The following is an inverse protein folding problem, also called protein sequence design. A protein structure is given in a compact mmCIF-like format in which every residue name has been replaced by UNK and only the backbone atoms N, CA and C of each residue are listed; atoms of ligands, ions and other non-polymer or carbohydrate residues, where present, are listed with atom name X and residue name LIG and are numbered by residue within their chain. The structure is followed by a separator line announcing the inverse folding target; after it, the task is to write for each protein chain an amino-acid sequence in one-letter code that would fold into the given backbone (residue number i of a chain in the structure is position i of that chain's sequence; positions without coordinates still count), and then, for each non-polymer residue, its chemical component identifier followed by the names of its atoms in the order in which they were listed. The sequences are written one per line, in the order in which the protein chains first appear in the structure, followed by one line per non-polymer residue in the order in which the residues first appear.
data_IF_120100623299
#
_entry.id   IF_120100623299
#
_cell.length_a   1.000
_cell.length_b   1.000
_cell.length_c   1.000
_cell.angle_alpha   90.00
_cell.angle_beta   90.00
_cell.angle_gamma   90.00
#
_symmetry.space_group_name_H-M   'P 1'
#
loop_
_entity.id
_entity.type
_entity.pdbx_description
1 polymer ?
#
# COMPACT_ATOMS: atom_id res chain seq x y z
N UNK A 1 39.47 33.97 9.68
CA UNK A 1 39.46 32.62 10.04
C UNK A 1 37.95 31.86 9.50
N UNK A 2 38.23 31.43 7.58
CA UNK A 2 36.92 31.45 7.25
C UNK A 2 36.12 30.81 7.22
N UNK A 3 34.83 30.94 6.99
CA UNK A 3 33.39 30.09 7.82
C UNK A 3 33.46 28.90 6.69
N UNK A 4 34.24 28.72 5.93
CA UNK A 4 34.43 27.37 5.29
C UNK A 4 34.78 26.29 5.66
N UNK A 5 36.22 26.45 6.53
CA UNK A 5 36.27 25.66 7.03
C UNK A 5 36.12 25.19 8.23
N UNK A 6 34.78 25.92 9.40
CA UNK A 6 33.97 25.97 10.19
C UNK A 6 32.90 24.33 9.80
N UNK A 7 32.46 24.95 8.35
CA UNK A 7 31.25 24.13 7.84
C UNK A 7 31.88 22.73 7.39
N UNK A 8 32.95 22.97 6.89
CA UNK A 8 33.69 20.86 6.78
C UNK A 8 34.49 20.53 7.86
N UNK A 9 34.66 21.29 9.05
CA UNK A 9 35.33 20.18 10.24
C UNK A 9 33.82 19.94 10.80
N UNK A 10 32.64 20.53 10.97
CA UNK A 10 31.37 20.35 11.62
C UNK A 10 31.35 19.34 10.80
N UNK A 11 30.96 18.90 9.51
CA UNK A 11 30.46 17.40 8.26
C UNK A 11 31.78 16.35 9.06
N UNK A 12 32.72 16.62 9.01
CA UNK A 12 33.57 15.37 9.32
C UNK A 12 33.68 15.41 10.74
N UNK A 13 33.09 15.92 11.97
CA UNK A 13 32.47 15.62 13.14
C UNK A 13 31.39 14.43 13.18
N UNK A 14 30.59 14.59 12.24
CA UNK A 14 29.14 13.98 11.95
C UNK A 14 29.57 12.58 11.38
N UNK A 15 30.61 12.75 10.61
CA UNK A 15 30.57 11.96 9.98
C UNK A 15 31.66 10.69 11.19
N UNK A 16 32.54 11.27 11.82
CA UNK A 16 33.37 10.51 12.80
C UNK A 16 32.75 10.22 13.95
N UNK A 17 31.56 10.58 14.92
CA UNK A 17 30.22 10.28 15.52
C UNK A 17 29.81 9.25 14.99
N UNK A 18 29.18 9.57 13.08
CA UNK A 18 28.78 8.27 12.94
C UNK A 18 29.32 7.16 12.94
N UNK A 19 30.90 6.89 12.57
CA UNK A 19 31.78 5.92 12.37
C UNK A 19 32.33 5.35 13.44
N UNK A 20 32.02 5.90 14.52
CA UNK A 20 32.05 5.75 15.82
C UNK A 20 30.75 5.03 17.21
N UNK A 21 29.95 5.20 16.30
CA UNK A 21 28.44 5.32 16.49
C UNK A 21 27.92 3.71 16.19
N UNK A 22 28.98 3.82 14.72
CA UNK A 22 28.49 1.98 14.19
C UNK A 22 29.28 1.18 14.54
N UNK A 23 30.45 1.31 14.83
CA UNK A 23 31.73 0.23 15.49
C UNK A 23 30.93 -0.23 17.12
N UNK A 24 30.18 0.47 17.90
CA UNK A 24 29.57 0.18 19.11
C UNK A 24 28.35 -0.57 19.12
N UNK A 25 27.63 -0.49 17.57
CA UNK A 25 26.40 -0.88 17.71
C UNK A 25 26.42 -1.57 16.15
N UNK A 26 26.44 -2.56 16.26
CA UNK A 26 26.34 -3.50 14.85
C UNK A 26 25.04 -3.85 14.45
N UNK A 27 24.00 -3.66 15.13
CA UNK A 27 22.74 -3.34 14.73
C UNK A 27 21.37 -2.34 15.27
N UNK A 28 20.54 -1.63 14.66
CA UNK A 28 19.78 -0.59 15.35
C UNK A 28 18.58 -1.28 14.79
N UNK A 29 17.58 -1.25 15.93
CA UNK A 29 16.55 -2.09 15.11
C UNK A 29 15.29 -0.97 15.44
N UNK A 30 15.11 -0.14 14.40
CA UNK A 30 14.07 1.03 14.33
C UNK A 30 12.62 0.65 14.79
N UNK A 31 11.95 0.30 15.90
CA UNK A 31 10.65 0.04 15.88
C UNK A 31 9.88 1.46 16.11
N UNK A 32 8.75 1.41 15.40
CA UNK A 32 8.18 2.90 14.78
C UNK A 32 6.25 2.24 15.49
N UNK A 33 6.42 2.73 16.85
CA UNK A 33 4.78 2.68 17.22
C UNK A 33 4.34 3.50 15.99
N UNK A 34 2.54 2.74 15.41
CA UNK A 34 1.92 2.88 15.03
C UNK A 34 0.57 3.89 15.69
N UNK A 35 0.44 4.91 15.52
CA UNK A 35 -0.11 6.01 16.39
C UNK A 35 -1.26 6.12 15.50
N UNK A 36 -2.35 5.68 16.13
CA UNK A 36 -3.94 6.62 15.39
C UNK A 36 -4.46 7.76 15.94
N UNK A 37 -3.80 8.96 14.71
CA UNK A 37 -4.38 10.21 15.74
C UNK A 37 -6.19 10.24 15.01
N UNK A 38 -7.14 10.11 16.53
CA UNK A 38 -8.59 10.35 15.99
C UNK A 38 -8.74 11.85 16.40
N UNK A 39 -8.84 12.44 15.11
CA UNK A 39 -9.70 13.76 14.75
C UNK A 39 -11.42 13.49 14.65
N UNK A 40 -12.01 14.64 15.35
CA UNK A 40 -13.00 14.88 15.68
C UNK A 40 -13.97 14.90 14.02
N UNK A 41 -12.60 15.48 13.11
CA UNK A 41 -13.80 15.27 11.87
C UNK A 41 -13.47 13.87 11.06
N UNK A 42 -14.74 13.15 10.82
CA UNK A 42 -14.77 12.23 10.12
C UNK A 42 -15.56 11.98 8.89
N UNK A 43 -14.35 12.56 7.33
CA UNK A 43 -15.15 12.19 6.29
C UNK A 43 -15.69 11.33 5.60
N UNK A 44 -15.42 9.72 6.62
CA UNK A 44 -15.77 8.77 5.95
C UNK A 44 -16.78 8.28 6.84
N UNK A 45 -17.45 8.78 7.55
CA UNK A 45 -18.65 8.13 8.77
C UNK A 45 -19.24 7.63 7.69
N UNK A 46 -20.15 6.60 8.40
CA UNK A 46 -21.38 5.68 7.16
C UNK A 46 -20.66 5.15 6.20
N UNK A 47 -19.74 5.14 5.66
CA UNK A 47 -18.55 4.36 4.56
C UNK A 47 -18.41 3.67 4.89
N UNK A 48 -18.67 2.20 3.95
CA UNK A 48 -17.65 0.53 3.96
C UNK A 48 -16.87 0.60 3.38
N UNK A 49 -15.82 0.30 3.92
CA UNK A 49 -14.34 0.00 3.12
C UNK A 49 -13.77 -1.48 3.48
N UNK A 50 -13.44 -1.90 2.34
CA UNK A 50 -12.75 -3.33 2.25
C UNK A 50 -11.30 -3.29 1.49
N UNK A 51 -10.38 -3.90 2.82
CA UNK A 51 -8.87 -4.27 2.32
C UNK A 51 -8.44 -5.27 2.21
N UNK A 52 -7.92 -5.77 0.84
CA UNK A 52 -7.62 -6.80 0.57
C UNK A 52 -6.01 -6.67 1.17
N UNK A 53 -5.81 -7.83 1.77
CA UNK A 53 -4.18 -8.04 2.28
C UNK A 53 -4.05 -7.10 3.58
N UNK A 54 -5.16 -6.48 4.54
CA UNK A 54 -5.23 -6.00 5.56
C UNK A 54 -4.12 -6.12 6.84
N UNK A 55 -3.85 -7.37 6.79
CA UNK A 55 -2.59 -7.08 7.63
C UNK A 55 -1.19 -7.42 7.05
N UNK A 56 -0.71 -6.72 6.02
CA UNK A 56 0.12 -6.35 5.79
C UNK A 56 0.49 -4.99 5.85
N UNK A 57 1.98 -4.70 6.51
CA UNK A 57 2.54 -3.21 6.58
C UNK A 57 1.51 -1.66 6.19
N UNK A 58 0.89 -2.00 4.75
CA UNK A 58 0.55 -0.92 3.78
C UNK A 58 -1.06 -1.25 4.34
N UNK A 59 -1.23 -2.11 3.68
CA UNK A 59 -2.63 -2.84 4.44
C UNK A 59 -3.48 -2.07 5.93
N UNK A 60 -2.70 -2.56 6.54
CA UNK A 60 -3.05 -2.22 8.16
C UNK A 60 -2.77 -1.11 8.34
N UNK A 61 -1.90 0.00 7.69
CA UNK A 61 -1.72 1.33 7.60
C UNK A 61 -2.82 2.14 7.22
N UNK A 62 -3.55 1.62 5.94
CA UNK A 62 -4.50 1.99 5.34
C UNK A 62 -6.16 1.71 6.20
N UNK A 63 -6.28 0.35 6.69
CA UNK A 63 -7.47 0.09 7.63
C UNK A 63 -7.28 1.11 9.05
N UNK A 64 -6.01 1.37 10.07
CA UNK A 64 -6.34 2.03 10.68
C UNK A 64 -6.67 3.59 10.30
N UNK A 65 -5.96 4.57 8.97
CA UNK A 65 -6.40 5.54 8.79
C UNK A 65 -7.75 6.00 8.35
N UNK A 66 -8.30 4.61 7.08
CA UNK A 66 -9.78 5.26 7.19
C UNK A 66 -11.06 4.69 8.07
N UNK A 67 -10.37 3.65 9.05
CA UNK A 67 -11.14 3.85 10.23
C UNK A 67 -11.56 4.70 11.39
N UNK A 68 -9.66 5.73 11.34
CA UNK A 68 -10.09 6.66 11.88
C UNK A 68 -10.80 7.87 11.38
N UNK A 69 -11.38 8.02 10.12
CA UNK A 69 -11.63 9.00 9.29
C UNK A 69 -13.56 8.54 9.22
N UNK A 70 -13.52 7.67 10.52
CA UNK A 70 -14.70 6.86 10.50
C UNK A 70 -15.47 5.82 10.03
N UNK A 71 -14.43 5.34 8.96
CA UNK A 71 -15.31 4.08 7.96
C UNK A 71 -15.48 2.85 8.61
N UNK A 72 -16.27 1.66 9.06
CA UNK A 72 -16.54 0.63 9.37
C UNK A 72 -15.86 0.18 8.17
N UNK A 73 -14.22 -0.73 8.35
CA UNK A 73 -13.24 -1.32 7.61
C UNK A 73 -13.92 -3.11 7.50
N UNK A 74 -13.64 -3.20 6.70
CA UNK A 74 -13.24 -4.81 6.57
C UNK A 74 -11.97 -5.06 6.75
N UNK A 75 -11.52 -5.98 7.28
CA UNK A 75 -9.79 -5.99 7.19
C UNK A 75 -9.44 -7.61 6.50
N UNK A 76 -9.22 -7.84 5.22
CA UNK A 76 -9.14 -9.09 4.44
C UNK A 76 -7.99 -9.51 4.89
N UNK A 77 -7.61 -10.85 5.26
CA UNK A 77 -6.44 -11.67 4.96
C UNK A 77 -6.94 -13.33 4.62
N UNK A 78 -5.64 -13.68 3.94
CA UNK A 78 -5.68 -14.84 3.72
C UNK A 78 -5.58 -16.36 4.52
N UNK A 79 -5.31 -16.09 5.72
CA UNK A 79 -5.64 -16.63 6.85
C UNK A 79 -6.38 -16.02 7.81
N UNK A 80 -7.26 -17.11 8.32
CA UNK A 80 -8.22 -16.93 9.71
C UNK A 80 -8.01 -15.84 10.43
N UNK A 81 -6.82 -16.13 11.27
CA UNK A 81 -5.71 -15.15 12.33
C UNK A 81 -5.16 -14.11 11.83
N UNK A 82 -4.62 -13.68 10.25
CA UNK A 82 -3.90 -12.71 10.05
C UNK A 82 -4.81 -11.32 10.17
N UNK A 83 -5.71 -11.22 10.06
CA UNK A 83 -6.62 -9.56 9.97
C UNK A 83 -7.40 -9.24 11.76
N UNK A 84 -7.72 -10.77 12.14
CA UNK A 84 -7.67 -10.10 13.43
C UNK A 84 -7.09 -9.07 14.61
N UNK A 85 -5.66 -9.21 14.98
CA UNK A 85 -4.89 -8.46 15.32
C UNK A 85 -4.83 -7.02 15.16
N UNK A 86 -5.14 -6.30 13.90
CA UNK A 86 -5.63 -5.13 13.31
C UNK A 86 -7.02 -4.81 13.59
N UNK A 87 -7.85 -5.77 13.74
CA UNK A 87 -9.58 -5.57 13.98
C UNK A 87 -8.89 -5.33 15.46
N UNK A 88 -8.53 -5.84 16.41
CA UNK A 88 -8.41 -5.88 17.94
C UNK A 88 -8.21 -4.44 18.21
N UNK A 89 -7.13 -4.05 17.70
CA UNK A 89 -6.48 -2.49 17.68
C UNK A 89 -7.15 -1.44 17.01
N UNK A 90 -7.96 -1.63 16.05
CA UNK A 90 -9.01 -0.51 15.86
C UNK A 90 -9.85 -0.16 16.80
N UNK A 91 -10.83 -1.38 17.04
CA UNK A 91 -11.81 -1.89 18.08
C UNK A 91 -11.57 -1.48 19.32
N UNK A 92 -10.19 -1.96 19.87
CA UNK A 92 -9.62 -0.77 20.92
C UNK A 92 -9.28 0.64 21.15
N UNK A 93 -9.20 0.92 19.51
CA UNK A 93 -9.29 2.78 19.33
C UNK A 93 -10.86 3.34 19.33
N UNK A 94 -11.94 2.44 19.72
CA UNK A 94 -13.24 2.93 19.74
C UNK A 94 -13.52 2.76 18.32
N UNK A 95 -12.87 2.75 17.58
CA UNK A 95 -13.35 2.29 15.78
C UNK A 95 -14.03 1.06 15.74
N UNK A 96 -14.56 0.78 13.94
CA UNK A 96 -15.32 -0.14 13.42
C UNK A 96 -14.80 -1.13 12.65
N UNK A 97 -14.40 -2.16 12.75
CA UNK A 97 -13.80 -3.09 12.24
C UNK A 97 -13.98 -4.59 12.40
N UNK A 98 -14.09 -5.14 11.01
CA UNK A 98 -14.25 -6.83 11.37
C UNK A 98 -13.13 -7.76 10.30
N UNK A 99 -13.01 -8.32 11.14
CA UNK A 99 -11.62 -9.28 10.12
C UNK A 99 -12.52 -10.61 9.36
N UNK A 100 -11.68 -10.63 8.11
CA UNK A 100 -12.31 -11.17 7.03
C UNK A 100 -11.40 -12.39 6.70
N UNK A 101 -11.85 -13.44 6.02
CA UNK A 101 -11.25 -14.58 6.04
C UNK A 101 -11.00 -14.23 4.39
N UNK A 102 -10.04 -13.84 3.36
CA UNK A 102 -10.12 -13.97 1.86
C UNK A 102 -8.87 -14.38 1.48
N UNK A 103 -9.12 -15.08 0.83
CA UNK A 103 -8.00 -15.81 -0.64
C UNK A 103 -8.36 -15.41 -1.76
N UNK A 104 -7.39 -14.11 -2.17
CA UNK A 104 -7.64 -13.57 -3.28
C UNK A 104 -7.59 -14.27 -4.66
N UNK A 105 -6.87 -15.87 -4.87
CA UNK A 105 -7.10 -16.69 -5.98
C UNK A 105 -8.35 -17.52 -5.93
N UNK A 106 -9.30 -17.57 -5.28
CA UNK A 106 -10.31 -17.94 -5.22
C UNK A 106 -11.47 -17.00 -5.88
N UNK A 107 -11.97 -17.19 -6.46
CA UNK A 107 -12.89 -16.06 -7.26
C UNK A 107 -14.22 -16.23 -6.89
N UNK A 108 -14.50 -17.14 -6.32
CA UNK A 108 -16.01 -17.92 -5.53
C UNK A 108 -16.07 -17.14 -4.60
N UNK A 109 -14.92 -17.45 -3.56
CA UNK A 109 -14.80 -17.15 -2.45
C UNK A 109 -14.76 -15.94 -1.93
N UNK A 110 -13.91 -14.98 -3.07
CA UNK A 110 -14.06 -12.90 -3.39
C UNK A 110 -15.82 -12.63 -3.62
N UNK A 111 -16.89 -13.14 -4.51
CA UNK A 111 -17.69 -13.20 -4.55
C UNK A 111 -18.57 -13.34 -3.66
N UNK A 112 -18.71 -14.46 -2.57
CA UNK A 112 -19.61 -14.51 -2.04
C UNK A 112 -18.84 -13.35 -0.67
N UNK A 113 -17.57 -13.14 -0.85
CA UNK A 113 -17.74 -12.10 0.64
C UNK A 113 -18.12 -10.99 0.68
N UNK A 114 -17.72 -10.33 -0.89
CA UNK A 114 -18.34 -9.09 -1.36
C UNK A 114 -19.80 -8.91 -1.02
N UNK A 115 -20.42 -10.02 -1.17
CA UNK A 115 -21.90 -10.59 -1.27
C UNK A 115 -22.55 -10.32 0.74
N UNK A 116 -21.75 -11.15 1.29
CA UNK A 116 -22.28 -10.88 2.23
C UNK A 116 -21.68 -9.77 3.12
N UNK A 117 -20.30 -8.97 2.90
CA UNK A 117 -20.15 -7.93 3.65
C UNK A 117 -21.48 -6.16 2.35
N UNK A 118 -22.16 -6.61 1.48
CA UNK A 118 -22.96 -5.78 0.79
C UNK A 118 -24.03 -6.28 1.74
N UNK A 119 -24.54 -7.41 1.95
CA UNK A 119 -25.97 -7.97 3.04
C UNK A 119 -25.85 -6.92 4.24
N UNK A 120 -24.67 -7.35 4.99
CA UNK A 120 -24.69 -6.69 6.19
C UNK A 120 -24.35 -4.87 6.38
N UNK A 121 -24.75 -4.79 5.32
CA UNK A 121 -24.12 -3.15 5.23
C UNK A 121 -25.50 -2.50 4.20
N UNK A 122 -26.58 -3.00 4.15
CA UNK A 122 -27.85 -2.49 3.16
C UNK A 122 -27.14 -2.54 1.81
N UNK A 123 -26.86 -2.92 0.89
CA UNK A 123 -25.87 -2.97 -0.12
C UNK A 123 -25.17 -2.43 -0.32
N UNK A 124 -23.97 -2.12 0.44
CA UNK A 124 -22.95 -0.65 0.14
C UNK A 124 -21.78 -1.38 0.21
N UNK A 125 -20.82 -0.85 -0.29
CA UNK A 125 -19.17 -1.36 -0.27
C UNK A 125 -18.79 0.31 -1.52
N UNK A 126 -18.53 1.12 -0.38
CA UNK A 126 -18.48 1.99 -0.90
C UNK A 126 -16.31 2.59 -1.31
N UNK A 127 -15.70 1.98 -0.79
CA UNK A 127 -14.45 1.94 -0.60
C UNK A 127 -13.74 0.64 -0.96
N UNK A 128 -12.81 0.23 -1.86
CA UNK A 128 -12.36 -1.00 -1.99
C UNK A 128 -10.58 -0.30 -2.23
N UNK A 129 -9.15 -0.80 -1.07
CA UNK A 129 -8.26 -0.73 -1.42
C UNK A 129 -7.51 -2.18 -1.48
N UNK A 130 -7.17 -2.48 -2.78
CA UNK A 130 -6.21 -3.87 -3.02
C UNK A 130 -5.21 -3.48 -2.73
N UNK A 131 -4.75 -4.25 -1.77
CA UNK A 131 -3.17 -3.82 -1.42
C UNK A 131 -2.81 -5.39 -0.85
N UNK A 132 -3.53 -6.59 -1.27
CA UNK A 132 -3.02 -8.23 -0.93
C UNK A 132 -1.94 -8.12 -2.52
N UNK A 133 -0.88 -9.00 -2.16
CA UNK A 133 0.14 -8.72 -2.98
C UNK A 133 1.38 -8.55 -2.32
N UNK A 134 2.99 -9.11 -3.06
CA UNK A 134 3.99 -8.72 -2.92
C UNK A 134 4.42 -9.16 -4.15
N UNK A 135 6.31 -8.92 -3.90
CA UNK A 135 6.96 -9.34 -4.71
C UNK A 135 7.04 -11.17 -4.19
N UNK A 136 7.89 -11.76 -5.27
CA UNK A 136 8.00 -13.32 -5.33
C UNK A 136 9.43 -13.28 -4.20
N UNK A 137 9.68 -12.41 -3.27
CA UNK A 137 10.84 -12.35 -2.34
C UNK A 137 12.27 -13.29 -2.18
N UNK A 138 12.55 -14.13 -1.67
CA UNK A 138 13.51 -14.89 -1.68
C UNK A 138 13.46 -15.82 -3.08
N UNK A 139 12.41 -15.38 -3.88
CA UNK A 139 11.78 -16.62 -5.14
C UNK A 139 12.53 -15.67 -5.98
N UNK A 140 12.84 -14.14 -6.00
CA UNK A 140 13.00 -13.29 -6.99
C UNK A 140 14.66 -13.87 -7.99
N UNK A 141 14.32 -13.71 -9.26
CA UNK A 141 15.36 -14.86 -9.82
C UNK A 141 15.65 -13.87 -11.80
N UNK A 142 16.82 -13.97 -12.36
CA UNK A 142 16.29 -13.70 -13.96
C UNK A 142 15.69 -14.52 -14.24
N UNK A 143 14.65 -13.60 -15.66
CA UNK A 143 13.83 -14.75 -15.91
C UNK A 143 14.03 -15.71 -17.01
N UNK A 144 15.43 -16.19 -17.36
CA UNK A 144 16.16 -17.44 -17.68
C UNK A 144 16.41 -18.68 -16.83
N UNK A 145 15.81 -18.13 -15.79
CA UNK A 145 16.35 -19.15 -14.08
C UNK A 145 15.11 -19.25 -13.30
N UNK A 146 13.85 -18.33 -13.54
CA UNK A 146 12.87 -18.12 -13.17
C UNK A 146 12.00 -19.46 -13.33
N UNK A 147 11.32 -19.36 -12.33
CA UNK A 147 10.50 -21.15 -11.71
C UNK A 147 8.69 -20.48 -12.81
N UNK A 148 8.28 -21.16 -13.54
CA UNK A 148 7.20 -20.67 -14.09
C UNK A 148 6.04 -20.29 -12.96
N UNK A 149 6.04 -21.27 -12.59
CA UNK A 149 5.17 -21.25 -11.00
C UNK A 149 4.73 -20.00 -10.07
N UNK A 150 6.12 -19.52 -10.38
CA UNK A 150 6.35 -17.72 -9.70
C UNK A 150 5.63 -16.82 -10.67
N UNK A 151 6.29 -16.77 -11.93
CA UNK A 151 5.20 -16.34 -12.66
C UNK A 151 3.43 -16.22 -12.58
N UNK A 152 3.16 -17.07 -12.29
CA UNK A 152 1.21 -17.62 -12.48
C UNK A 152 1.02 -17.64 -10.52
N UNK A 153 2.05 -17.47 -9.91
CA UNK A 153 1.67 -16.90 -8.69
C UNK A 153 1.53 -15.50 -8.26
N UNK A 154 2.84 -15.03 -8.84
CA UNK A 154 2.67 -13.49 -8.74
C UNK A 154 1.41 -12.40 -9.65
N UNK A 155 1.59 -13.09 -11.04
CA UNK A 155 0.45 -12.55 -11.60
C UNK A 155 -0.81 -12.72 -11.32
N UNK A 156 -1.20 -14.15 -10.32
CA UNK A 156 -2.77 -14.21 -10.20
C UNK A 156 -2.97 -13.67 -8.28
N UNK A 157 -2.38 -13.71 -7.81
CA UNK A 157 -1.94 -12.70 -6.23
C UNK A 157 -2.48 -11.40 -6.65
N UNK A 158 -1.25 -10.74 -7.69
CA UNK A 158 -1.51 -9.23 -7.18
C UNK A 158 -1.86 -8.56 -8.38
N UNK A 159 -2.32 -9.14 -9.67
CA UNK A 159 -3.32 -8.88 -10.98
C UNK A 159 -4.66 -9.05 -10.68
N UNK A 160 -4.60 -10.51 -11.21
CA UNK A 160 -5.65 -11.18 -11.27
C UNK A 160 -6.76 -10.91 -10.07
N UNK A 161 -6.36 -11.30 -8.81
CA UNK A 161 -7.33 -10.94 -8.17
C UNK A 161 -7.38 -9.52 -7.48
N UNK A 162 -6.95 -8.30 -7.71
CA UNK A 162 -6.99 -7.54 -7.82
C UNK A 162 -8.35 -7.06 -8.39
N UNK A 163 -8.06 -7.41 -9.94
CA UNK A 163 -9.34 -7.53 -10.80
C UNK A 163 -10.54 -8.26 -10.42
N UNK A 164 -10.37 -9.42 -9.93
CA UNK A 164 -11.73 -9.93 -9.36
C UNK A 164 -12.53 -9.02 -8.35
N UNK A 165 -11.43 -8.70 -7.53
CA UNK A 165 -11.98 -7.83 -6.15
C UNK A 165 -12.29 -6.31 -6.70
N UNK A 166 -12.08 -5.94 -7.82
CA UNK A 166 -12.93 -4.65 -8.45
C UNK A 166 -14.05 -4.69 -8.79
N UNK A 167 -14.25 -5.89 -10.14
CA UNK A 167 -15.69 -6.03 -10.35
C UNK A 167 -16.62 -6.68 -8.99
N UNK A 168 -15.81 -7.05 -8.53
CA UNK A 168 -17.18 -7.83 -7.01
C UNK A 168 -17.70 -6.09 -6.25
N UNK A 169 -16.65 -5.29 -5.98
CA UNK A 169 -16.77 -4.45 -5.66
C UNK A 169 -17.74 -3.23 -6.50
N UNK A 170 -17.88 -3.46 -7.72
CA UNK A 170 -17.98 -2.48 -8.54
C UNK A 170 -19.50 -2.82 -8.89
N UNK A 171 -20.09 -4.03 -8.79
CA UNK A 171 -20.97 -4.28 -9.10
C UNK A 171 -22.00 -3.39 -7.76
N UNK A 172 -21.75 -3.34 -6.81
CA UNK A 172 -22.19 -2.62 -5.56
C UNK A 172 -21.99 -0.96 -5.62
N UNK A 173 -20.82 -0.28 -6.14
CA UNK A 173 -20.61 1.10 -6.26
C UNK A 173 -21.69 1.42 -7.35
N UNK A 174 -21.93 0.77 -8.36
CA UNK A 174 -22.75 1.08 -9.30
C UNK A 174 -24.18 1.02 -9.09
N UNK A 175 -24.79 0.33 -8.18
CA UNK A 175 -26.14 0.62 -7.83
C UNK A 175 -25.82 1.56 -6.87
N UNK A 176 -25.28 2.30 -6.09
CA UNK A 176 -25.06 3.57 -5.32
C UNK A 176 -25.39 4.38 -5.69
N UNK A 177 -24.54 4.72 -7.24
CA UNK A 177 -23.52 5.26 -7.48
C UNK A 177 -22.24 6.48 -7.18
N UNK A 178 -22.14 5.60 -6.20
CA UNK A 178 -20.73 5.90 -5.34
C UNK A 178 -19.59 5.20 -5.31
N UNK A 179 -18.39 5.09 -5.39
CA UNK A 179 -17.21 4.17 -4.87
C UNK A 179 -15.89 4.66 -5.20
N UNK A 180 -14.96 4.56 -4.29
CA UNK A 180 -13.66 4.93 -4.43
C UNK A 180 -12.74 3.30 -4.61
N UNK A 181 -11.93 3.20 -5.66
CA UNK A 181 -11.68 1.89 -5.90
C UNK A 181 -9.72 2.35 -5.91
N UNK A 182 -8.92 1.96 -4.93
CA UNK A 182 -7.69 2.37 -4.80
C UNK A 182 -7.00 0.86 -5.18
N UNK A 183 -5.85 0.34 -5.87
CA UNK A 183 -5.08 -0.20 -5.86
C UNK A 183 -3.43 0.06 -5.56
N UNK A 184 -2.83 -0.46 -5.08
CA UNK A 184 -1.56 -0.27 -4.55
C UNK A 184 -1.04 -1.06 -5.57
N UNK A 185 -0.18 -0.16 -6.63
CA UNK A 185 0.63 -0.69 -7.49
C UNK A 185 2.41 -0.61 -7.24
N UNK A 186 2.88 -0.48 -7.76
CA UNK A 186 4.22 -0.04 -7.21
C UNK A 186 5.47 1.17 -8.46
N UNK A 187 5.87 1.72 -8.19
CA UNK A 187 7.55 2.08 -9.38
C UNK A 187 7.66 0.96 -9.70
N UNK A 188 7.89 -0.18 -9.31
CA UNK A 188 8.45 -1.43 -10.26
C UNK A 188 7.79 -1.17 -11.40
N UNK A 189 6.06 -1.46 -11.20
CA UNK A 189 5.56 -1.43 -12.20
C UNK A 189 5.41 -0.11 -13.49
N UNK A 190 6.27 0.88 -12.92
CA UNK A 190 6.78 1.88 -14.21
C UNK A 190 7.91 1.61 -14.60
N UNK A 191 8.94 1.34 -14.08
CA UNK A 191 10.44 1.56 -14.46
C UNK A 191 11.10 -0.15 -14.49
N UNK A 192 10.19 -1.05 -14.34
CA UNK A 192 10.49 -2.10 -14.10
C UNK A 192 12.11 -2.44 -13.28
N UNK A 193 12.62 -3.80 -12.96
CA UNK A 193 13.38 -4.10 -12.41
C UNK A 193 14.31 -5.57 -12.65
N UNK A 194 15.77 -5.40 -12.91
CA UNK A 194 16.16 -6.44 -13.27
C UNK A 194 15.77 -7.61 -11.82
N UNK A 195 15.53 -9.07 -12.46
CA UNK A 195 15.29 -10.06 -11.40
C UNK A 195 14.20 -9.92 -10.82
N UNK A 196 12.94 -9.56 -11.04
CA UNK A 196 11.67 -8.75 -10.69
C UNK A 196 10.69 -8.69 -11.81
N UNK A 197 11.13 -9.06 -12.86
CA UNK A 197 10.22 -9.17 -14.14
C UNK A 197 9.13 -9.58 -14.28
N UNK A 198 8.38 -10.96 -13.19
CA UNK A 198 6.93 -11.41 -13.05
C UNK A 198 5.96 -10.14 -12.27
N UNK A 199 7.27 -9.39 -11.33
CA UNK A 199 6.55 -8.48 -10.27
C UNK A 199 5.92 -7.20 -11.36
N UNK A 200 6.91 -6.76 -11.91
CA UNK A 200 6.93 -5.47 -12.52
C UNK A 200 5.62 -5.49 -13.69
N UNK A 201 5.59 -6.76 -14.51
CA UNK A 201 4.66 -7.46 -15.45
C UNK A 201 3.21 -6.77 -14.37
N UNK A 202 3.65 -7.89 -13.58
CA UNK A 202 1.65 -7.30 -12.63
C UNK A 202 1.59 -6.63 -11.89
N UNK A 203 2.59 -5.31 -11.89
CA UNK A 203 2.39 -4.22 -11.02
C UNK A 203 2.17 -3.11 -12.15
N UNK A 204 2.56 -3.46 -13.64
CA UNK A 204 2.52 -2.36 -15.30
C UNK A 204 1.00 -3.01 -15.02
N UNK A 205 0.40 -4.11 -15.31
CA UNK A 205 -0.70 -4.70 -15.13
C UNK A 205 -1.65 -3.78 -14.79
N UNK A 206 -1.65 -3.58 -13.33
CA UNK A 206 -2.42 -3.11 -12.24
C UNK A 206 -2.61 -1.50 -12.66
N UNK A 207 -1.13 -1.05 -13.03
CA UNK A 207 -1.41 0.46 -13.33
C UNK A 207 -2.28 0.95 -14.61
N UNK A 208 -2.39 0.12 -15.76
CA UNK A 208 -3.21 0.35 -17.12
C UNK A 208 -4.60 -0.28 -16.72
N UNK A 209 -4.98 -1.38 -16.06
CA UNK A 209 -5.88 -1.62 -15.23
C UNK A 209 -6.93 -0.74 -14.61
N UNK A 210 -6.22 0.34 -13.79
CA UNK A 210 -6.96 1.37 -13.11
C UNK A 210 -7.04 2.11 -14.03
N UNK A 211 -6.54 2.62 -15.14
CA UNK A 211 -6.90 3.48 -16.27
C UNK A 211 -8.13 3.02 -17.46
N UNK A 212 -8.37 1.70 -17.06
CA UNK A 212 -9.24 0.68 -17.92
C UNK A 212 -10.48 1.34 -17.11
N UNK A 213 -10.53 0.85 -16.36
CA UNK A 213 -11.54 0.84 -14.78
C UNK A 213 -11.83 2.23 -14.19
N UNK A 214 -11.23 3.02 -14.78
CA UNK A 214 -11.22 4.56 -14.21
C UNK A 214 -12.44 5.00 -15.88
N UNK A 215 -12.28 4.82 -16.97
CA UNK A 215 -12.64 5.09 -17.78
C UNK A 215 -14.43 4.25 -18.33
N UNK A 216 -14.25 3.28 -17.81
CA UNK A 216 -15.54 2.03 -17.63
C UNK A 216 -16.52 2.58 -16.41
N UNK A 217 -15.82 3.08 -15.38
CA UNK A 217 -16.90 3.64 -14.08
C UNK A 217 -17.19 4.78 -13.85
N UNK A 218 -15.95 6.06 -14.01
CA UNK A 218 -16.66 7.16 -14.10
C UNK A 218 -17.62 7.92 -14.30
N UNK A 219 -18.92 7.36 -15.67
CA UNK A 219 -20.13 7.56 -15.46
C UNK A 219 -21.30 7.25 -14.16
N UNK A 220 -20.68 6.48 -13.29
CA UNK A 220 -21.46 6.46 -12.47
C UNK A 220 -20.98 7.05 -10.99
N UNK A 221 -19.99 7.71 -11.52
CA UNK A 221 -19.43 8.76 -9.68
C UNK A 221 -18.33 7.79 -8.87
N UNK A 222 -17.47 6.78 -9.66
CA UNK A 222 -16.81 5.52 -9.16
C UNK A 222 -15.54 6.02 -9.37
N UNK A 223 -14.81 6.59 -8.80
CA UNK A 223 -12.95 7.02 -9.12
C UNK A 223 -11.94 5.40 -8.76
N UNK A 224 -10.99 5.32 -9.82
CA UNK A 224 -10.37 4.67 -9.45
C UNK A 224 -9.13 5.11 -9.91
N UNK A 225 -8.24 4.96 -8.64
CA UNK A 225 -6.59 5.02 -8.71
C UNK A 225 -5.66 4.00 -8.08
N UNK A 226 -4.70 4.57 -8.51
CA UNK A 226 -3.16 3.58 -8.03
C UNK A 226 -2.55 4.35 -7.32
N UNK A 227 -1.64 3.96 -6.29
CA UNK A 227 -0.86 4.23 -5.05
C UNK A 227 0.28 3.53 -5.45
N UNK A 228 0.85 4.11 -6.06
CA UNK A 228 2.56 3.23 -6.38
C UNK A 228 3.90 3.72 -5.31
N UNK A 229 4.32 2.58 -4.23
CA UNK A 229 4.97 2.68 -3.12
C UNK A 229 6.10 2.63 -3.81
N UNK A 230 7.42 3.50 -2.94
CA UNK A 230 8.71 2.83 -3.47
C UNK A 230 8.98 2.19 -2.32
N UNK A 231 10.25 2.20 -2.09
CA UNK A 231 10.80 1.05 -0.43
C UNK A 231 9.90 1.52 0.60
N UNK A 232 9.20 0.58 0.99
CA UNK A 232 8.27 0.90 2.39
C UNK A 232 8.59 -0.12 3.54
N UNK A 233 8.86 0.68 4.59
CA UNK A 233 9.37 -0.05 5.83
C UNK A 233 8.28 -1.07 5.85
N UNK A 234 8.41 -2.21 6.19
CA UNK A 234 7.72 -3.66 6.68
C UNK A 234 8.02 -4.39 8.05
N UNK A 235 8.97 -3.57 8.85
CA UNK A 235 9.24 -4.02 10.16
C UNK A 235 10.29 -3.20 10.68
N UNK A 236 11.34 -4.16 11.65
CA UNK A 236 12.53 -3.67 11.69
C UNK A 236 13.17 -3.49 10.64
N UNK A 237 14.29 -2.54 10.49
CA UNK A 237 15.02 -2.05 9.44
C UNK A 237 16.47 -1.99 10.24
N UNK A 238 17.60 -2.66 9.79
CA UNK A 238 18.89 -2.39 10.33
C UNK A 238 19.35 -1.17 9.77
N UNK A 239 20.72 -0.29 10.55
CA UNK A 239 21.23 0.60 9.89
C UNK A 239 21.80 0.76 8.60
N UNK A 240 22.11 -0.34 8.21
CA UNK A 240 23.07 -0.90 7.12
C UNK A 240 21.61 -0.82 6.16
N UNK A 241 20.61 -1.80 6.24
CA UNK A 241 19.68 -1.63 5.26
C UNK A 241 18.93 -0.37 5.58
N UNK A 242 19.00 0.18 6.26
CA UNK A 242 18.57 2.26 5.89
C UNK A 242 19.25 2.74 5.25
N UNK A 243 20.81 3.07 5.34
CA UNK A 243 21.46 3.18 4.52
C UNK A 243 22.25 2.91 3.09
N UNK A 244 21.71 1.51 2.78
CA UNK A 244 21.96 1.12 1.91
C UNK A 244 20.74 1.27 0.68
N UNK A 245 19.06 1.65 1.17
CA UNK A 245 18.08 1.39 0.87
C UNK A 245 17.39 2.80 0.63
N UNK A 246 18.03 3.50 1.94
CA UNK A 246 17.59 5.14 1.73
C UNK A 246 18.39 5.79 0.29
N UNK A 247 19.77 5.60 0.07
CA UNK A 247 20.32 5.67 -0.78
C UNK A 247 19.43 5.43 -1.89
N UNK A 248 18.54 4.63 -2.17
CA UNK A 248 17.91 4.92 -4.09
C UNK A 248 16.87 5.60 -4.27
N UNK A 249 16.66 6.43 -3.30
CA UNK A 249 15.43 7.66 -3.52
C UNK A 249 16.35 8.87 -2.70
N UNK A 250 15.61 10.27 -3.46
CA UNK A 250 16.50 11.36 -3.42
C UNK A 250 15.93 12.04 -1.80
N UNK A 251 15.12 11.85 -1.23
CA UNK A 251 14.61 12.01 -0.29
C UNK A 251 15.70 10.75 1.30
N UNK A 252 16.56 10.16 0.32
CA UNK A 252 17.47 9.38 0.84
C UNK A 252 16.89 8.63 2.47
N UNK A 253 15.86 8.36 2.95
CA UNK A 253 15.22 7.39 4.17
C UNK A 253 14.26 6.25 3.41
N UNK A 254 13.91 5.69 4.31
CA UNK A 254 12.47 4.85 3.88
C UNK A 254 11.09 5.79 3.69
N UNK A 255 10.01 4.91 2.93
CA UNK A 255 8.68 5.46 3.36
C UNK A 255 8.47 4.71 4.47
N UNK A 256 7.24 5.51 4.95
CA UNK A 256 6.52 4.51 6.10
C UNK A 256 5.25 3.79 5.45
N UNK A 257 4.48 3.27 6.15
CA UNK A 257 2.87 2.72 5.46
C UNK A 257 2.29 3.44 5.60
N UNK A 258 2.48 4.57 6.74
CA UNK A 258 1.32 6.13 6.49
C UNK A 258 1.74 7.22 6.12
N UNK A 259 2.72 7.33 4.95
CA UNK A 259 2.78 8.02 3.74
C UNK A 259 1.77 7.41 2.57
N UNK A 260 2.07 6.08 2.42
CA UNK A 260 0.98 5.80 1.32
C UNK A 260 -0.31 5.32 1.94
N UNK A 261 -0.68 5.28 3.05
CA UNK A 261 -2.29 5.33 3.85
C UNK A 261 -2.40 6.75 4.06
N UNK A 262 -1.83 7.81 3.47
CA UNK A 262 -2.51 9.47 3.91
C UNK A 262 -2.99 9.75 2.31
N UNK A 263 -2.11 9.01 1.38
CA UNK A 263 -2.51 9.22 -0.30
C UNK A 263 -3.73 8.39 -0.50
N UNK A 264 -3.78 7.25 -0.10
CA UNK A 264 -5.44 6.17 -0.31
C UNK A 264 -6.31 6.71 0.56
N UNK A 265 -6.11 7.48 2.06
CA UNK A 265 -7.15 8.64 2.52
C UNK A 265 -7.83 9.75 1.73
N UNK A 266 -6.63 10.52 1.48
CA UNK A 266 -6.69 11.67 0.11
C UNK A 266 -7.69 11.26 -1.08
N UNK A 267 -7.23 10.09 -1.77
CA UNK A 267 -8.55 9.51 -2.61
C UNK A 267 -9.41 8.62 -2.06
N UNK A 268 -9.82 8.52 -1.00
CA UNK A 268 -11.06 8.31 -0.47
C UNK A 268 -12.00 9.25 -0.25
N UNK A 269 -11.87 10.55 -0.01
CA UNK A 269 -12.39 11.49 0.19
C UNK A 269 -13.49 12.06 -1.22
N UNK A 270 -13.77 13.10 -0.91
CA UNK A 270 -15.37 13.99 -1.46
C UNK A 270 -14.06 14.83 -2.59
N UNK A 271 -13.17 15.41 -1.35
CA UNK A 271 -12.20 16.25 -2.09
C UNK A 271 -11.67 15.94 -3.15
N UNK A 272 -11.37 14.72 -3.31
CA UNK A 272 -10.53 13.91 -4.73
C UNK A 272 -11.39 12.99 -5.22
N UNK A 273 -12.62 13.33 -5.42
CA UNK A 273 -13.65 13.19 -6.32
C UNK A 273 -13.57 13.45 -7.69
N UNK A 274 -12.49 14.09 -8.37
CA UNK A 274 -12.69 14.80 -9.83
C UNK A 274 -11.45 13.90 -10.16
N UNK A 275 -10.72 13.50 -9.34
CA UNK A 275 -9.28 12.48 -9.27
C UNK A 275 -9.77 11.09 -9.61
N UNK A 276 -9.34 10.45 -11.12
CA UNK A 276 -9.32 9.63 -11.72
C UNK A 276 -8.62 8.65 -12.67
N UNK A 277 -7.86 7.25 -12.60
CA UNK A 277 -7.12 7.11 -13.71
C UNK A 277 -6.02 7.17 -13.77
N UNK A 278 -5.67 8.22 -12.54
CA UNK A 278 -4.43 8.15 -11.83
C UNK A 278 -3.00 6.95 -11.11
N UNK A 279 -2.16 7.63 -11.53
CA UNK A 279 -1.12 6.35 -10.69
C UNK A 279 0.04 7.32 -9.52
N UNK A 280 -0.40 7.13 -8.09
CA UNK A 280 0.60 8.33 -7.66
C UNK A 280 1.78 7.70 -6.86
N UNK A 281 3.33 7.91 -7.46
CA UNK A 281 3.95 7.58 -7.12
C UNK A 281 4.54 7.95 -5.08
N UNK A 282 4.56 7.23 -4.41
CA UNK A 282 5.03 8.04 -3.44
C UNK A 282 6.01 6.99 -2.69
N UNK A 283 7.34 8.13 -3.14
CA UNK A 283 8.40 6.70 -3.13
C UNK A 283 10.15 7.60 -2.93
N UNK A 284 9.53 8.84 -2.25
CA UNK A 284 10.68 9.64 -2.03
C UNK A 284 11.71 10.41 -3.07
N UNK A 285 11.27 10.14 -4.52
CA UNK A 285 11.71 10.36 -5.73
C UNK A 285 12.75 9.57 -6.07
N UNK A 286 12.53 8.20 -6.09
CA UNK A 286 13.13 7.14 -6.58
C UNK A 286 12.53 6.67 -7.88
N UNK A 287 11.43 7.54 -8.72
CA UNK A 287 11.22 6.93 -9.69
C UNK A 287 11.72 8.08 -10.94
N UNK A 288 11.87 8.81 -9.99
CA UNK A 288 13.20 10.45 -11.33
C UNK A 288 13.72 9.90 -11.62
N UNK A 289 14.49 9.15 -11.88
CA UNK A 289 16.03 8.84 -12.49
C UNK A 289 17.30 8.93 -11.61
N UNK A 290 18.47 9.43 -12.87
CA UNK A 290 18.88 8.90 -12.19
C UNK A 290 19.97 9.57 -11.14
N UNK A 291 20.27 9.24 -10.40
CA UNK A 291 21.11 9.82 -9.20
C UNK A 291 22.97 10.78 -9.71
N UNK A 292 22.51 11.71 -8.79
CA UNK A 292 24.31 12.10 -9.37
C UNK A 292 25.41 11.18 -8.68
N UNK A 293 26.56 10.77 -9.34
CA UNK A 293 26.89 9.74 -8.68
C UNK A 293 28.48 10.56 -8.19
#
# INVERSE_FOLDING_TARGET
MNITKRIRNRINLRGRIGKFLRSRYSSFQVTRPYIIKVDEHTELDGKVAVITGGSGAIGRACAFRLAAEGAKVYVCGSRPTSAQPVVDEIIAAGKKAVAIQLNVLDAISIEETFKNIANENEGHIDILVNSAGGSAGGKANNVVEQDVDVFDEILNINLRGAMICAKEAAIFMIANKYGRIINITSVIGLQGKAGFSEYAASKGGSIVFVKSLAQELGRYGITVNGVAPGIVQRGEVTMDAMERLGNTNWMRTFGKPEDISAVVNFLCKEEASFITGQNIAVDGGRSLGLKES
#
